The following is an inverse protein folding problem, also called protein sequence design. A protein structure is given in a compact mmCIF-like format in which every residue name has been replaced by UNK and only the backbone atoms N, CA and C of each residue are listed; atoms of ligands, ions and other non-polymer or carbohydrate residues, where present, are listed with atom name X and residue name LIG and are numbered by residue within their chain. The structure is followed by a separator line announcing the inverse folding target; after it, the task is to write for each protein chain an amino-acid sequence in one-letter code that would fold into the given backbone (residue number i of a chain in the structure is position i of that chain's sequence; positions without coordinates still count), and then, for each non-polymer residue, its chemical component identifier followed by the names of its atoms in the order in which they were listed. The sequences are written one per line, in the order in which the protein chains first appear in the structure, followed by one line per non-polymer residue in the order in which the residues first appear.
data_IF_016469850123
#
_entry.id   IF_016469850123
#
_cell.length_a   1.000
_cell.length_b   1.000
_cell.length_c   1.000
_cell.angle_alpha   90.00
_cell.angle_beta   90.00
_cell.angle_gamma   90.00
#
_symmetry.space_group_name_H-M   'P 1'
#
loop_
_entity.id
_entity.type
_entity.pdbx_description
1 polymer ?
#
# COMPACT_ATOMS: atom_id res chain seq x y z
N UNK A 1 -2.58 -25.94 10.10
CA UNK A 1 -3.37 -25.11 8.60
C UNK A 1 -2.26 -23.84 8.24
N UNK A 2 -1.99 -24.30 6.54
CA UNK A 2 -0.69 -23.43 6.15
C UNK A 2 -1.90 -21.85 5.94
N UNK A 3 -1.05 -21.04 6.48
CA UNK A 3 -1.36 -20.01 6.52
C UNK A 3 -1.38 -19.38 5.21
N UNK A 4 -2.66 -19.05 4.35
CA UNK A 4 -2.94 -18.20 2.52
C UNK A 4 -1.65 -17.62 2.52
N UNK A 5 -1.47 -17.47 1.84
CA UNK A 5 -0.31 -16.03 1.06
C UNK A 5 -1.17 -15.61 -0.25
N UNK A 6 -1.10 -14.15 -0.48
CA UNK A 6 -0.93 -13.82 -1.67
C UNK A 6 0.90 -12.77 -1.85
N UNK A 7 0.77 -13.21 -3.20
CA UNK A 7 2.15 -12.46 -3.70
C UNK A 7 1.91 -11.06 -4.63
N UNK A 8 2.46 -10.16 -3.88
CA UNK A 8 2.67 -8.61 -4.43
C UNK A 8 3.07 -8.58 -5.92
N UNK A 9 3.14 -8.05 -7.07
CA UNK A 9 3.84 -8.39 -7.80
C UNK A 9 3.80 -7.07 -8.79
N UNK A 10 4.80 -5.95 -8.07
CA UNK A 10 5.41 -3.99 -8.92
C UNK A 10 6.98 -4.36 -8.32
N UNK A 11 6.73 -3.44 -9.32
CA UNK A 11 8.60 -2.01 -9.73
C UNK A 11 9.11 -1.36 -7.86
N UNK A 12 9.90 -0.97 -7.97
CA UNK A 12 10.65 -0.11 -6.60
C UNK A 12 9.59 0.76 -6.52
N UNK A 13 8.48 1.59 -7.36
CA UNK A 13 8.13 2.81 -7.38
C UNK A 13 7.31 2.52 -6.46
N UNK A 14 6.51 1.41 -7.29
CA UNK A 14 4.64 0.84 -6.41
C UNK A 14 5.35 0.53 -5.04
N UNK A 15 6.40 -0.07 -4.77
CA UNK A 15 6.80 -0.69 -3.94
C UNK A 15 6.84 0.77 -2.74
N UNK A 16 7.34 1.05 -3.03
CA UNK A 16 7.80 2.90 -2.18
C UNK A 16 6.50 3.24 -1.92
N UNK A 17 5.88 3.60 -2.32
CA UNK A 17 4.32 4.25 -2.10
C UNK A 17 3.59 3.01 -1.27
N UNK A 18 3.51 1.90 -1.75
CA UNK A 18 2.82 1.14 -0.97
C UNK A 18 3.47 0.75 0.79
N UNK A 19 4.74 0.71 0.89
CA UNK A 19 5.56 0.87 2.14
C UNK A 19 4.89 2.32 2.91
N UNK A 20 4.86 3.52 2.18
CA UNK A 20 5.04 4.69 2.76
C UNK A 20 3.53 5.02 3.33
N UNK A 21 2.71 3.89 2.31
CA UNK A 21 0.79 3.65 3.15
C UNK A 21 1.02 3.30 3.96
N UNK A 22 1.55 2.17 4.07
CA UNK A 22 1.52 1.08 5.27
C UNK A 22 2.23 1.92 6.74
N UNK A 23 3.35 2.32 6.68
CA UNK A 23 4.23 3.07 7.33
C UNK A 23 3.01 4.62 8.45
N UNK A 24 2.60 5.05 7.43
CA UNK A 24 1.80 6.30 7.46
C UNK A 24 0.56 6.33 8.00
N UNK A 25 0.14 4.95 7.52
CA UNK A 25 -1.23 4.51 8.51
C UNK A 25 -1.03 3.57 9.87
N UNK A 26 -0.01 3.33 10.01
CA UNK A 26 0.41 2.71 11.15
C UNK A 26 0.46 3.45 12.01
N UNK A 27 1.47 4.52 11.78
CA UNK A 27 1.61 5.88 13.09
C UNK A 27 0.35 6.42 13.20
N UNK A 28 -0.17 6.90 12.16
CA UNK A 28 -1.94 7.43 12.70
C UNK A 28 -2.73 6.82 13.39
N UNK A 29 -2.94 5.00 12.53
CA UNK A 29 -4.26 4.28 13.04
C UNK A 29 -3.68 4.22 14.49
N UNK A 30 -2.75 3.58 15.03
CA UNK A 30 -2.15 2.83 16.09
C UNK A 30 -1.15 4.15 16.58
N UNK A 31 -1.35 5.31 17.40
CA UNK A 31 0.06 6.06 18.01
C UNK A 31 0.56 5.44 18.89
N UNK A 32 1.86 6.18 18.87
CA UNK A 32 2.63 5.37 20.33
C UNK A 32 2.02 5.99 22.07
N UNK A 33 1.52 4.60 22.95
CA UNK A 33 1.54 4.86 24.06
C UNK A 33 -0.24 4.89 24.02
N UNK A 34 -0.43 4.32 22.96
CA UNK A 34 -2.33 3.77 22.86
C UNK A 34 -2.34 2.14 23.31
N UNK A 35 -3.20 1.58 23.53
CA UNK A 35 -3.25 -0.22 24.46
C UNK A 35 -2.43 -1.22 23.63
N UNK A 36 -2.03 -1.47 24.46
CA UNK A 36 -1.19 -3.02 23.90
C UNK A 36 -1.73 -3.46 22.81
N UNK A 37 -3.12 -3.79 22.64
CA UNK A 37 -3.57 -4.62 21.56
C UNK A 37 -3.55 -3.21 19.86
N UNK A 38 -3.60 -2.31 20.00
CA UNK A 38 -3.04 -1.54 19.12
C UNK A 38 -1.19 -1.23 18.72
N UNK A 39 -0.92 -1.18 19.67
CA UNK A 39 0.86 -1.50 19.49
C UNK A 39 0.89 -2.51 18.65
N UNK A 40 0.39 -4.50 18.73
CA UNK A 40 0.33 -4.70 18.44
C UNK A 40 0.23 -5.08 16.67
N UNK A 41 -0.88 -4.33 16.99
CA UNK A 41 -1.06 -4.35 15.40
C UNK A 41 0.03 -3.49 14.63
N UNK A 42 0.09 -2.16 15.38
CA UNK A 42 0.88 -0.80 14.64
C UNK A 42 2.47 -1.87 14.01
N UNK A 43 3.01 -2.90 15.11
CA UNK A 43 4.37 -3.51 15.07
C UNK A 43 4.09 -4.26 13.46
N UNK A 44 2.69 -5.12 13.77
CA UNK A 44 2.73 -5.71 12.47
C UNK A 44 2.72 -5.61 11.39
N UNK A 45 2.07 -3.81 11.36
CA UNK A 45 1.97 -3.28 10.04
C UNK A 45 3.19 -2.87 9.82
N UNK A 46 4.44 -2.21 10.50
CA UNK A 46 5.80 -1.70 10.48
C UNK A 46 6.91 -3.10 10.21
N UNK A 47 6.14 -4.33 11.01
CA UNK A 47 7.14 -5.11 9.99
C UNK A 47 6.74 -5.93 8.65
N UNK A 48 5.63 -5.74 8.14
CA UNK A 48 4.62 -6.19 6.97
C UNK A 48 5.50 -5.21 5.90
N UNK A 49 5.58 -3.68 6.35
CA UNK A 49 6.18 -2.81 5.23
C UNK A 49 7.46 -3.25 5.27
N UNK A 50 8.33 -3.52 6.17
CA UNK A 50 9.87 -3.82 6.44
C UNK A 50 10.13 -4.92 5.59
N UNK A 51 9.10 -6.25 5.60
CA UNK A 51 9.34 -7.23 4.86
C UNK A 51 8.77 -7.10 3.00
N UNK A 52 7.70 -6.54 2.98
CA UNK A 52 7.57 -6.01 1.71
C UNK A 52 8.78 -5.26 0.65
N UNK A 53 9.43 -4.41 1.54
CA UNK A 53 10.84 -3.54 1.01
C UNK A 53 12.28 -4.13 1.28
N UNK A 54 12.10 -5.45 2.06
CA UNK A 54 13.23 -6.43 1.57
C UNK A 54 12.92 -7.05 0.46
N UNK A 55 11.70 -7.54 0.20
CA UNK A 55 11.54 -8.35 -0.92
C UNK A 55 11.27 -7.69 -2.17
N UNK A 56 10.94 -6.94 -2.37
CA UNK A 56 10.90 -6.36 -3.60
C UNK A 56 12.04 -4.91 -4.02
N UNK A 57 13.02 -5.73 -4.69
CA UNK A 57 14.33 -4.88 -4.95
C UNK A 57 14.68 -4.64 -6.52
N UNK A 58 15.49 -3.69 -6.80
CA UNK A 58 16.05 -3.64 -8.42
C UNK A 58 16.41 -5.34 -9.50
N UNK A 59 16.74 -6.35 -8.21
CA UNK A 59 16.92 -7.85 -9.15
C UNK A 59 15.24 -8.62 -8.89
N UNK A 60 14.22 -8.44 -7.63
CA UNK A 60 13.00 -8.98 -7.49
C UNK A 60 11.83 -7.92 -7.86
N UNK A 61 11.08 -8.38 -8.25
CA UNK A 61 9.95 -7.72 -8.56
C UNK A 61 8.57 -8.04 -7.57
N UNK A 62 8.61 -8.83 -6.79
CA UNK A 62 7.98 -9.91 -6.33
C UNK A 62 7.90 -10.08 -4.63
N UNK A 63 6.71 -10.13 -3.85
CA UNK A 63 7.05 -10.77 -2.49
C UNK A 63 5.81 -11.14 -2.34
N UNK A 64 5.92 -12.36 -1.46
CA UNK A 64 4.81 -13.19 -1.00
C UNK A 64 4.75 -12.99 0.68
N UNK A 65 3.37 -12.76 0.47
CA UNK A 65 3.18 -11.89 2.28
C UNK A 65 2.04 -12.82 2.58
N UNK A 66 1.05 -12.45 3.88
CA UNK A 66 0.43 -13.40 4.59
C UNK A 66 -1.30 -12.77 3.82
N UNK A 67 -2.36 -13.41 3.68
CA UNK A 67 -3.13 -12.60 3.36
C UNK A 67 -3.92 -11.67 3.95
N UNK A 68 -3.81 -12.78 5.25
CA UNK A 68 -4.72 -11.88 6.81
C UNK A 68 -4.50 -10.31 6.70
N UNK A 69 -3.43 -9.80 6.62
CA UNK A 69 -3.49 -8.28 6.46
C UNK A 69 -4.15 -7.67 5.42
N UNK A 70 -4.64 -8.16 4.34
CA UNK A 70 -4.97 -7.86 2.83
C UNK A 70 -5.65 -6.62 2.72
N UNK A 71 -6.55 -6.88 4.43
CA UNK A 71 -7.80 -6.01 4.79
C UNK A 71 -6.86 -4.67 5.13
N UNK A 72 -6.49 -4.77 6.00
CA UNK A 72 -5.75 -3.70 6.73
C UNK A 72 -4.62 -2.71 5.45
N UNK A 73 -3.68 -3.31 4.47
CA UNK A 73 -3.19 -2.83 3.41
C UNK A 73 -4.34 -2.17 2.76
N UNK A 74 -5.30 -2.87 2.19
CA UNK A 74 -6.41 -1.71 1.70
C UNK A 74 -7.11 -0.22 2.89
N UNK A 75 -6.80 -0.63 3.70
CA UNK A 75 -7.25 0.55 4.35
C UNK A 75 -6.02 1.99 4.70
N UNK A 76 -5.18 0.92 4.67
CA UNK A 76 -3.38 2.03 4.76
C UNK A 76 -3.56 2.60 3.23
N UNK A 77 -3.75 1.79 1.58
CA UNK A 77 -4.00 2.44 0.61
C UNK A 77 -4.90 3.73 0.42
N UNK A 78 -6.33 3.25 1.28
CA UNK A 78 -7.49 4.65 1.19
C UNK A 78 -7.06 5.33 1.81
N UNK A 79 -6.50 5.01 2.80
CA UNK A 79 -5.92 6.09 3.84
C UNK A 79 -4.62 7.32 3.24
N UNK A 80 -3.45 6.90 2.58
CA UNK A 80 -2.94 7.12 2.12
C UNK A 80 -3.29 8.06 0.73
N UNK A 81 -4.13 7.69 -0.11
CA UNK A 81 -4.97 8.51 -1.15
C UNK A 81 -5.63 9.44 -0.76
N UNK A 82 -6.69 9.41 0.66
CA UNK A 82 -7.38 10.22 0.86
C UNK A 82 -6.61 11.58 1.58
N UNK A 83 -5.66 11.56 1.99
CA UNK A 83 -4.65 12.59 2.21
C UNK A 83 -3.88 12.92 1.59
N UNK A 84 -3.30 12.74 0.31
CA UNK A 84 -2.88 12.87 -0.93
C UNK A 84 -4.02 14.03 -1.54
N UNK A 85 -5.47 13.51 -1.52
CA UNK A 85 -6.43 13.86 -2.25
C UNK A 85 -6.64 15.22 -1.09
N UNK A 86 -6.75 15.46 0.31
CA UNK A 86 -7.05 16.66 0.76
C UNK A 86 -6.09 17.25 0.65
N UNK A 87 -4.47 17.15 0.40
CA UNK A 87 -3.69 18.45 0.00
C UNK A 87 -3.52 19.12 -0.75
N UNK A 88 -3.81 17.69 -2.28
CA UNK A 88 -3.88 18.71 -3.59
C UNK A 88 -4.93 18.92 -3.96
N UNK A 89 -6.27 19.14 -3.10
CA UNK A 89 -7.42 18.92 -4.07
C UNK A 89 -7.45 18.24 -4.76
N UNK A 90 -7.26 17.08 -5.01
CA UNK A 90 -7.73 16.28 -6.26
C UNK A 90 -8.38 14.71 -5.94
N UNK A 91 -8.58 14.12 -6.81
CA UNK A 91 -9.23 12.54 -6.76
C UNK A 91 -8.47 11.58 -7.16
N UNK A 92 -7.87 10.85 -6.38
CA UNK A 92 -6.78 9.85 -6.43
C UNK A 92 -7.71 8.12 -7.71
N UNK A 93 -8.74 7.94 -8.15
CA UNK A 93 -9.64 7.08 -8.43
C UNK A 93 -8.97 6.15 -8.85
N UNK A 94 -8.06 6.53 -9.88
CA UNK A 94 -7.45 5.57 -11.17
C UNK A 94 -6.59 4.96 -10.26
N UNK A 95 -5.48 5.85 -9.68
CA UNK A 95 -4.75 5.16 -8.25
C UNK A 95 -4.98 4.04 -7.09
N UNK A 96 -6.41 4.80 -6.51
CA UNK A 96 -7.10 3.57 -5.52
C UNK A 96 -7.25 2.20 -6.21
N UNK A 97 -8.08 2.42 -7.47
CA UNK A 97 -8.05 1.08 -8.30
C UNK A 97 -7.17 -0.10 -8.27
N UNK A 98 -5.94 1.04 -8.70
CA UNK A 98 -3.95 0.11 -9.35
C UNK A 98 -4.03 -0.08 -7.83
N UNK A 99 -3.97 0.09 -6.81
CA UNK A 99 -3.96 -0.46 -5.65
C UNK A 99 -4.61 -1.59 -5.06
N UNK A 100 -5.70 -1.42 -5.75
CA UNK A 100 -6.61 -2.78 -4.99
C UNK A 100 -6.39 -3.66 -5.95
N UNK A 101 -6.00 -3.93 -7.48
CA UNK A 101 -5.59 -4.68 -8.55
C UNK A 101 -4.17 -5.08 -7.99
N UNK A 102 -3.08 -4.62 -7.19
CA UNK A 102 -1.58 -4.83 -6.59
C UNK A 102 -2.52 -6.20 -5.41
N UNK A 103 -3.34 -5.66 -4.62
CA UNK A 103 -4.06 -6.78 -3.46
C UNK A 103 -4.79 -8.15 -4.26
N UNK A 104 -5.21 -7.70 -5.77
CA UNK A 104 -5.44 -9.01 -6.27
C UNK A 104 -4.54 -9.79 -7.27
N UNK A 105 -3.03 -9.67 -6.37
CA UNK A 105 -1.93 -10.44 -7.40
C UNK A 105 -2.03 -10.00 -8.95
N UNK A 106 -2.46 -8.83 -9.15
CA UNK A 106 -1.90 -8.21 -10.69
C UNK A 106 -0.75 -7.34 -10.77
N UNK A 107 0.03 -7.59 -11.43
CA UNK A 107 1.55 -7.10 -12.33
C UNK A 107 1.38 -4.94 -12.40
N UNK A 108 1.55 -4.53 -11.34
CA UNK A 108 1.62 -3.18 -11.17
C UNK A 108 2.91 -2.48 -11.56
N UNK A 109 3.50 -1.84 -12.41
CA UNK A 109 4.15 -1.20 -12.60
C UNK A 109 4.39 0.27 -12.59
N UNK A 110 5.33 1.19 -12.79
CA UNK A 110 5.61 2.53 -12.68
C UNK A 110 5.05 3.08 -13.72
N UNK A 111 4.80 2.52 -15.31
CA UNK A 111 4.02 2.70 -16.61
C UNK A 111 2.19 2.42 -16.07
N UNK A 112 1.92 2.09 -15.30
CA UNK A 112 0.91 1.98 -15.12
C UNK A 112 0.38 2.65 -13.82
N UNK A 113 1.21 2.96 -12.98
CA UNK A 113 1.09 3.85 -12.17
C UNK A 113 0.90 5.62 -12.67
N UNK A 114 1.86 5.85 -13.80
CA UNK A 114 1.76 7.19 -14.24
C UNK A 114 0.57 7.60 -15.44
N UNK A 115 -0.12 5.80 -16.06
CA UNK A 115 -0.92 6.44 -16.69
C UNK A 115 -2.30 6.92 -15.40
N UNK A 116 -1.98 6.57 -14.33
CA UNK A 116 -3.52 6.54 -13.36
C UNK A 116 -3.41 7.63 -12.91
N UNK A 117 -2.01 8.50 -12.43
CA UNK A 117 -1.54 9.62 -12.45
C UNK A 117 -2.25 10.63 -13.26
N UNK A 118 -1.86 10.29 -14.66
CA UNK A 118 -2.23 11.13 -15.62
C UNK A 118 -3.80 10.87 -15.61
N UNK A 119 -4.90 9.57 -16.09
CA UNK A 119 -5.71 10.22 -15.90
C UNK A 119 -6.60 10.76 -14.37
N UNK A 120 -6.41 10.69 -13.67
CA UNK A 120 -7.21 11.19 -12.47
C UNK A 120 -6.74 12.60 -12.64
N UNK A 121 -5.18 13.19 -13.34
CA UNK A 121 -5.24 14.40 -13.56
C UNK A 121 -6.11 15.21 -14.56
N UNK A 122 -6.39 14.30 -15.65
CA UNK A 122 -7.09 14.70 -16.72
C UNK A 122 -8.36 14.89 -16.34
N UNK A 123 -9.02 14.40 -15.45
CA UNK A 123 -10.50 14.71 -14.95
C UNK A 123 -11.24 15.43 -14.25
N UNK A 124 -10.03 16.32 -13.79
CA UNK A 124 -10.14 17.71 -13.33
C UNK A 124 -10.37 18.66 -14.09
N UNK A 125 -11.67 18.79 -14.35
CA UNK A 125 -12.32 20.19 -15.31
C UNK A 125 -13.70 20.44 -15.15
#
# INVERSE_FOLDING_TARGET
MTARKITLHCDIAVKDIACAAIRDYAHVAYPDGGSECAQVARYTLLELAADIDAGITGHSETVEISKRPRIMLKAAFEFYFNRMDEAWGATSTHQRRLFAELLEEKTITTSDLQAAVVADNSGVT
#
